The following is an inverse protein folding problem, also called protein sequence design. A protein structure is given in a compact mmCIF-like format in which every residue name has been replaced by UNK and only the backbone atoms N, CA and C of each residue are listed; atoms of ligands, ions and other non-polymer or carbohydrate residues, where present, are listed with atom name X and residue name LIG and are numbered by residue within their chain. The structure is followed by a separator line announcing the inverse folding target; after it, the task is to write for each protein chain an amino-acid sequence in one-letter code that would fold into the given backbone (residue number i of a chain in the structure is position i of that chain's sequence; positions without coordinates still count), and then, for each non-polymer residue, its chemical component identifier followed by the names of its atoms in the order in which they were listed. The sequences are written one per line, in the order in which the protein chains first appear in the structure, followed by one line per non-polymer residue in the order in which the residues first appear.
data_IF_882009547192
#
_entry.id   IF_882009547192
#
_cell.length_a   1.000
_cell.length_b   1.000
_cell.length_c   1.000
_cell.angle_alpha   90.00
_cell.angle_beta   90.00
_cell.angle_gamma   90.00
#
_symmetry.space_group_name_H-M   'P 1'
#
loop_
_entity.id
_entity.type
_entity.pdbx_description
1 polymer ?
#
# COMPACT_ATOMS: atom_id res chain seq x y z
N UNK A 1 -9.59 20.68 -6.81
CA UNK A 1 -10.79 19.91 -6.02
C UNK A 1 -10.01 18.77 -6.09
N UNK A 2 -10.36 18.35 -7.65
CA UNK A 2 -10.50 16.84 -7.82
C UNK A 2 -9.05 16.74 -8.24
N UNK A 3 -7.76 16.79 -7.80
CA UNK A 3 -6.54 16.43 -7.60
C UNK A 3 -6.02 16.15 -6.11
N UNK A 4 -6.80 17.28 -5.33
CA UNK A 4 -6.69 16.89 -3.92
C UNK A 4 -7.29 16.09 -3.38
N UNK A 5 -8.47 15.50 -3.82
CA UNK A 5 -9.42 14.77 -3.35
C UNK A 5 -9.15 13.45 -4.02
N UNK A 6 -8.65 13.33 -5.01
CA UNK A 6 -8.54 11.98 -5.68
C UNK A 6 -10.20 12.28 -6.93
N UNK A 7 -10.66 12.66 -6.78
CA UNK A 7 -11.63 12.60 -7.80
C UNK A 7 -11.14 12.58 -9.08
N UNK A 8 -10.27 12.22 -9.62
CA UNK A 8 -9.83 12.72 -11.39
C UNK A 8 -10.58 11.81 -11.74
N UNK A 9 -11.83 12.04 -12.25
CA UNK A 9 -12.48 11.71 -12.90
C UNK A 9 -13.59 10.61 -12.57
N UNK A 10 -14.78 10.43 -13.77
CA UNK A 10 -15.72 9.18 -13.26
C UNK A 10 -14.64 8.13 -13.75
N UNK A 11 -14.40 6.99 -13.36
CA UNK A 11 -13.69 6.03 -13.64
C UNK A 11 -12.03 5.60 -13.33
N UNK A 12 -11.42 6.63 -12.94
CA UNK A 12 -9.70 6.60 -12.80
C UNK A 12 -9.54 5.51 -11.33
N UNK A 13 -9.08 4.66 -11.89
CA UNK A 13 -8.77 3.48 -11.02
C UNK A 13 -7.27 3.89 -10.24
N UNK A 14 -7.39 3.55 -9.15
CA UNK A 14 -6.22 4.36 -8.05
C UNK A 14 -6.10 5.70 -8.10
N UNK A 15 -7.10 6.62 -8.60
CA UNK A 15 -6.64 8.16 -8.06
C UNK A 15 -6.68 8.48 -6.88
N UNK A 16 -7.72 7.95 -6.06
CA UNK A 16 -7.59 8.09 -4.47
C UNK A 16 -6.56 8.01 -3.71
N UNK A 17 -5.48 7.17 -4.00
CA UNK A 17 -4.22 7.00 -3.38
C UNK A 17 -3.29 8.44 -3.50
N UNK A 18 -3.62 9.32 -4.48
CA UNK A 18 -3.07 10.81 -4.26
C UNK A 18 -3.42 11.44 -2.51
N UNK A 19 -5.16 11.83 -2.49
CA UNK A 19 -5.96 12.09 -1.33
C UNK A 19 -5.02 11.57 -0.15
N UNK A 20 -4.79 9.90 -0.09
CA UNK A 20 -4.59 8.95 0.97
C UNK A 20 -2.84 9.79 1.14
N UNK A 21 -2.00 9.88 0.23
CA UNK A 21 -0.89 10.03 0.26
C UNK A 21 -0.58 11.24 0.58
N UNK A 22 -0.93 12.43 0.04
CA UNK A 22 -0.83 13.83 0.63
C UNK A 22 -1.63 13.71 2.07
N UNK A 23 -2.15 13.07 2.43
CA UNK A 23 -3.02 13.35 4.22
C UNK A 23 -1.46 11.89 5.02
N UNK A 24 -1.37 11.17 4.42
CA UNK A 24 0.07 10.27 4.76
C UNK A 24 1.28 11.46 5.40
N UNK A 25 1.70 12.59 4.47
CA UNK A 25 2.66 12.62 4.44
C UNK A 25 2.60 14.47 5.55
N UNK A 26 1.44 14.89 5.96
CA UNK A 26 0.86 15.42 6.61
C UNK A 26 1.18 15.08 7.89
N UNK A 27 0.82 13.68 8.29
CA UNK A 27 0.63 13.29 9.28
C UNK A 27 2.18 12.49 9.55
N UNK A 28 2.78 11.91 8.67
CA UNK A 28 4.18 11.14 8.93
C UNK A 28 4.95 11.71 9.67
N UNK A 29 5.21 12.86 10.04
CA UNK A 29 6.65 13.07 11.08
C UNK A 29 5.74 13.08 12.22
N UNK A 30 4.61 13.19 12.83
CA UNK A 30 4.01 12.72 13.94
C UNK A 30 4.21 11.48 14.68
N UNK A 31 3.69 10.77 12.87
CA UNK A 31 3.77 9.13 13.54
C UNK A 31 5.16 8.69 14.07
N UNK A 32 6.38 9.24 12.84
CA UNK A 32 7.77 8.77 12.94
C UNK A 32 8.15 9.04 14.48
N UNK A 33 7.62 10.22 15.19
CA UNK A 33 8.24 10.74 16.53
C UNK A 33 7.15 9.93 17.29
N UNK A 34 6.17 9.50 17.45
CA UNK A 34 5.71 8.58 18.04
C UNK A 34 6.20 6.89 18.28
N UNK A 35 6.10 7.02 16.66
CA UNK A 35 7.17 5.60 16.35
C UNK A 35 8.55 5.31 17.28
N UNK A 36 9.21 6.45 17.21
CA UNK A 36 10.36 6.38 18.01
C UNK A 36 10.24 6.41 19.26
N UNK A 37 9.32 7.56 19.68
CA UNK A 37 8.84 7.13 21.21
C UNK A 37 8.41 6.30 22.24
N UNK A 38 7.36 5.59 21.41
CA UNK A 38 6.50 4.40 21.59
C UNK A 38 5.92 3.88 20.95
N UNK A 39 6.74 2.74 20.43
CA UNK A 39 6.40 2.01 18.92
C UNK A 39 5.50 0.79 19.15
N UNK A 40 5.14 0.28 20.24
CA UNK A 40 3.91 -0.46 21.02
C UNK A 40 2.78 0.05 20.90
N UNK A 41 2.97 1.27 21.55
CA UNK A 41 1.41 2.23 21.61
C UNK A 41 1.15 2.67 20.67
N UNK A 42 1.99 3.01 19.98
CA UNK A 42 1.56 3.65 18.54
C UNK A 42 1.02 2.74 17.38
N UNK A 43 1.53 1.80 17.48
CA UNK A 43 0.63 0.22 16.61
C UNK A 43 -0.59 -0.10 17.04
N UNK A 44 -0.74 -0.04 18.90
CA UNK A 44 -1.82 -0.17 19.24
C UNK A 44 -2.74 1.09 19.03
N UNK A 45 -2.60 2.12 19.12
CA UNK A 45 -3.20 3.55 19.19
C UNK A 45 -3.81 3.19 17.60
N UNK A 46 -2.98 3.01 16.29
CA UNK A 46 -3.44 2.89 15.23
C UNK A 46 -4.83 2.08 14.73
N UNK A 47 -4.19 0.79 15.80
CA UNK A 47 -5.04 -0.14 15.43
C UNK A 47 -6.77 0.05 15.83
N UNK A 48 -6.56 0.56 17.08
CA UNK A 48 -7.56 1.27 17.66
C UNK A 48 -8.57 2.45 16.80
N UNK A 49 -7.54 3.42 16.72
CA UNK A 49 -8.23 4.26 16.11
C UNK A 49 -8.53 4.01 14.25
N UNK A 50 -8.05 2.73 13.89
CA UNK A 50 -8.54 2.42 12.78
C UNK A 50 -10.03 1.59 13.30
N UNK A 51 -10.03 0.53 14.00
CA UNK A 51 -10.89 -0.25 14.40
C UNK A 51 -12.48 0.90 14.41
N UNK A 52 -12.32 1.91 15.89
CA UNK A 52 -13.36 2.72 15.59
C UNK A 52 -13.36 3.42 14.73
N UNK A 53 -12.70 3.94 13.77
CA UNK A 53 -13.42 4.71 12.36
C UNK A 53 -14.03 3.91 11.47
N UNK A 54 -13.40 2.52 11.64
CA UNK A 54 -14.52 1.56 10.58
C UNK A 54 -16.20 1.35 11.58
N UNK A 55 -16.13 1.40 13.05
CA UNK A 55 -17.28 1.24 13.53
C UNK A 55 -17.87 2.59 13.44
N UNK A 56 -17.54 3.90 13.39
CA UNK A 56 -18.21 4.83 12.85
C UNK A 56 -18.70 5.39 11.62
N UNK A 57 -17.77 4.49 10.48
CA UNK A 57 -18.26 4.52 9.06
C UNK A 57 -19.87 3.85 8.88
N UNK A 58 -19.67 2.96 9.90
CA UNK A 58 -21.25 2.15 9.78
C UNK A 58 -22.53 2.87 10.47
N UNK A 59 -22.26 3.46 11.91
CA UNK A 59 -23.17 4.17 12.57
C UNK A 59 -23.79 5.18 12.15
N UNK A 60 -22.77 6.20 11.53
CA UNK A 60 -22.59 7.35 10.79
C UNK A 60 -23.11 7.21 9.45
N UNK A 61 -23.62 5.88 8.89
CA UNK A 61 -23.60 6.19 7.37
C UNK A 61 -22.63 6.92 6.71
N UNK A 62 -21.09 6.61 6.53
CA UNK A 62 -20.42 7.48 6.35
C UNK A 62 -20.37 6.92 4.68
N UNK A 63 -20.34 8.35 3.52
CA UNK A 63 -20.44 7.74 2.06
C UNK A 63 -19.45 7.27 1.69
N UNK A 64 -19.42 6.13 0.53
CA UNK A 64 -18.23 5.13 0.21
C UNK A 64 -17.31 5.66 -0.07
N UNK A 65 -17.59 6.87 -0.91
CA UNK A 65 -16.03 7.89 -1.52
C UNK A 65 -15.43 8.37 -0.82
N UNK A 66 -16.39 9.03 0.39
CA UNK A 66 -15.61 9.77 1.36
C UNK A 66 -14.80 8.63 2.63
N UNK A 67 -15.31 7.27 3.03
CA UNK A 67 -14.47 6.30 3.70
C UNK A 67 -13.46 6.17 2.55
N UNK A 68 -13.50 6.09 1.51
CA UNK A 68 -12.25 5.67 0.66
C UNK A 68 -10.86 6.44 0.26
N UNK A 69 -11.71 7.83 0.57
CA UNK A 69 -10.47 9.69 0.76
C UNK A 69 -9.92 9.33 1.87
N UNK A 70 -10.17 8.69 3.07
CA UNK A 70 -9.61 9.15 4.34
C UNK A 70 -8.66 8.09 4.40
N UNK A 71 -7.34 9.15 4.86
CA UNK A 71 -6.02 8.05 5.57
C UNK A 71 -6.36 7.45 6.76
N UNK A 72 -7.42 8.03 7.20
CA UNK A 72 -7.68 7.03 8.90
C UNK A 72 -7.51 5.19 8.97
N UNK A 73 -8.68 5.15 7.64
CA UNK A 73 -8.65 3.75 7.08
C UNK A 73 -7.64 2.65 6.65
N UNK A 74 -6.30 3.56 6.67
CA UNK A 74 -5.09 3.41 6.36
C UNK A 74 -4.02 3.08 6.90
N UNK A 75 -4.27 3.86 8.43
CA UNK A 75 -3.58 4.33 9.28
C UNK A 75 -2.74 3.31 10.01
N UNK A 76 -3.48 2.13 10.49
CA UNK A 76 -2.79 1.09 11.32
C UNK A 76 -1.88 0.44 10.17
N UNK A 77 -1.96 0.18 8.65
CA UNK A 77 -1.09 -0.44 7.65
C UNK A 77 0.05 0.62 7.49
N UNK A 78 -0.42 1.87 7.87
CA UNK A 78 0.64 3.45 7.57
C UNK A 78 2.02 2.30 8.78
N UNK A 79 1.17 2.85 9.75
CA UNK A 79 2.31 2.53 11.25
C UNK A 79 2.64 1.14 10.86
N UNK A 80 1.93 0.05 10.45
CA UNK A 80 2.85 -1.18 10.90
C UNK A 80 4.15 -1.30 9.60
N UNK A 81 4.26 -0.25 8.62
CA UNK A 81 4.74 -0.39 7.73
C UNK A 81 6.04 0.17 8.08
N UNK A 82 5.70 1.54 9.15
CA UNK A 82 6.52 1.74 9.88
C UNK A 82 7.57 1.23 11.40
N UNK A 83 6.81 0.41 12.01
CA UNK A 83 7.11 -0.35 12.51
C UNK A 83 7.89 -1.43 12.65
N UNK A 84 7.63 -1.98 11.20
CA UNK A 84 8.34 -3.34 10.75
C UNK A 84 9.86 -2.69 10.12
N UNK A 85 9.47 -1.46 9.41
CA UNK A 85 11.18 -0.71 8.96
C UNK A 85 11.59 -0.43 10.30
N UNK A 86 11.39 -0.16 11.27
CA UNK A 86 12.72 0.27 12.77
C UNK A 86 12.58 -1.12 13.84
N UNK A 87 11.53 -2.07 13.99
CA UNK A 87 11.43 -3.09 14.59
C UNK A 87 10.86 -4.30 13.93
N UNK A 88 11.42 -4.33 12.97
CA UNK A 88 11.47 -6.08 11.88
C UNK A 88 12.01 -7.35 12.61
N UNK A 89 13.23 -7.37 13.84
CA UNK A 89 14.04 -8.09 14.30
C UNK A 89 13.04 -8.41 15.69
N UNK A 90 12.50 -7.87 15.94
CA UNK A 90 11.58 -7.71 17.32
C UNK A 90 10.19 -8.45 17.10
N UNK A 91 9.56 -8.94 16.19
CA UNK A 91 8.16 -9.41 15.67
C UNK A 91 8.66 -11.13 15.65
N UNK A 92 8.26 -11.71 16.64
CA UNK A 92 8.18 -13.02 16.98
C UNK A 92 7.44 -13.85 15.56
N UNK A 93 8.35 -14.47 14.45
CA UNK A 93 7.55 -15.16 13.70
C UNK A 93 5.96 -16.02 13.87
N UNK A 94 5.45 -16.52 15.05
CA UNK A 94 4.85 -17.28 15.15
C UNK A 94 3.50 -16.40 15.08
N UNK A 95 3.60 -14.70 16.16
CA UNK A 95 2.70 -14.12 16.08
C UNK A 95 2.29 -13.44 14.47
N UNK A 96 3.47 -13.44 13.48
CA UNK A 96 3.11 -12.96 12.14
C UNK A 96 1.85 -13.87 11.63
N UNK A 97 2.81 -15.06 12.19
CA UNK A 97 1.94 -16.12 11.04
C UNK A 97 0.44 -16.74 11.89
N UNK A 98 -0.04 -16.02 12.90
CA UNK A 98 -1.18 -16.31 13.49
C UNK A 98 -1.87 -14.72 12.93
N UNK A 99 -1.38 -13.88 12.92
CA UNK A 99 -2.44 -12.70 12.20
C UNK A 99 -2.42 -13.16 11.04
N UNK A 100 -1.43 -13.26 10.65
CA UNK A 100 -1.83 -14.21 8.65
C UNK A 100 -3.08 -15.35 8.59
N UNK A 101 -3.46 -15.98 9.34
CA UNK A 101 -4.17 -17.36 9.35
C UNK A 101 -5.35 -16.52 9.43
N UNK A 102 -5.40 -15.93 10.40
CA UNK A 102 -6.72 -15.26 11.21
C UNK A 102 -7.16 -14.17 9.96
N UNK A 103 -6.33 -13.57 9.29
CA UNK A 103 -6.82 -12.53 7.74
C UNK A 103 -7.09 -13.35 6.82
N UNK A 104 -6.88 -14.54 6.71
CA UNK A 104 -7.06 -15.44 5.45
C UNK A 104 -8.62 -16.23 6.06
N UNK A 105 -8.50 -16.61 7.22
CA UNK A 105 -9.79 -17.19 7.60
C UNK A 105 -10.79 -15.99 7.79
N UNK A 106 -10.91 -14.88 7.92
CA UNK A 106 -11.50 -13.88 7.75
C UNK A 106 -11.85 -13.19 6.35
N UNK A 107 -10.89 -13.37 5.23
CA UNK A 107 -11.11 -13.51 3.78
C UNK A 107 -11.91 -14.35 3.51
N UNK A 108 -11.51 -15.62 4.18
CA UNK A 108 -12.31 -16.85 2.95
C UNK A 108 -13.93 -16.81 3.77
N UNK A 109 -14.19 -16.52 4.84
CA UNK A 109 -15.47 -16.38 5.38
C UNK A 109 -16.35 -15.31 5.04
N UNK A 110 -15.87 -14.44 4.06
CA UNK A 110 -16.71 -13.24 3.67
C UNK A 110 -16.80 -13.81 2.31
N UNK A 111 -15.82 -14.26 1.55
CA UNK A 111 -15.96 -13.74 0.61
C UNK A 111 -16.25 -15.46 -0.45
N UNK A 112 -16.26 -16.64 0.34
CA UNK A 112 -16.60 -17.67 0.23
C UNK A 112 -17.97 -18.46 0.81
N UNK A 113 -18.39 -17.37 1.91
CA UNK A 113 -19.47 -17.87 2.84
C UNK A 113 -19.91 -17.13 2.86
N UNK A 114 -19.96 -16.00 2.45
CA UNK A 114 -20.75 -14.29 3.19
C UNK A 114 -21.30 -14.37 4.24
N UNK A 115 -20.22 -14.64 5.36
CA UNK A 115 -20.20 -14.69 6.65
C UNK A 115 -20.45 -13.03 6.92
N UNK A 116 -21.54 -12.85 7.53
CA UNK A 116 -21.55 -11.28 8.23
C UNK A 116 -20.53 -10.64 9.53
N UNK A 117 -19.69 -9.98 9.18
CA UNK A 117 -18.70 -9.31 10.55
C UNK A 117 -18.49 -8.20 10.36
N UNK A 118 -18.71 -7.75 11.85
CA UNK A 118 -18.83 -6.59 12.81
C UNK A 118 -17.73 -5.75 11.73
N UNK A 119 -18.22 -4.34 11.30
CA UNK A 119 -16.99 -3.60 10.98
C UNK A 119 -16.63 -3.68 9.35
N UNK A 120 -17.37 -4.09 8.79
CA UNK A 120 -17.13 -4.90 7.67
C UNK A 120 -18.41 -4.03 6.52
N UNK A 121 -18.05 -2.96 6.38
CA UNK A 121 -19.19 -1.67 5.63
C UNK A 121 -19.35 -1.98 4.38
N UNK A 122 -17.86 -2.28 3.49
CA UNK A 122 -18.13 -1.23 2.07
C UNK A 122 -17.01 -2.18 1.25
N UNK A 123 -15.38 -2.53 2.06
CA UNK A 123 -14.38 -2.78 1.71
C UNK A 123 -14.05 -4.16 2.12
N UNK A 124 -14.49 -5.61 1.84
CA UNK A 124 -14.59 -6.59 2.20
C UNK A 124 -12.69 -6.69 2.78
N UNK A 125 -12.21 -6.97 1.38
CA UNK A 125 -10.54 -7.49 1.30
C UNK A 125 -9.76 -5.68 2.05
N UNK A 126 -9.82 -4.60 2.48
CA UNK A 126 -9.47 -4.01 2.86
C UNK A 126 -9.51 -3.25 3.82
N UNK A 127 -10.53 -3.85 5.08
CA UNK A 127 -10.62 -3.40 6.28
C UNK A 127 -9.68 -3.77 7.15
N UNK A 128 -9.56 -3.27 8.37
CA UNK A 128 -8.30 -3.63 9.21
C UNK A 128 -7.91 -5.26 9.51
N UNK A 129 -9.00 -5.54 9.62
CA UNK A 129 -8.91 -7.26 9.89
C UNK A 129 -7.52 -8.03 8.44
N UNK A 130 -7.81 -7.64 7.49
CA UNK A 130 -7.51 -8.05 6.43
C UNK A 130 -5.99 -7.36 6.32
N UNK A 131 -5.89 -6.40 6.95
CA UNK A 131 -4.59 -6.11 6.90
C UNK A 131 -3.09 -7.07 7.36
N UNK A 132 -3.66 -7.67 8.45
CA UNK A 132 -2.74 -8.73 9.00
C UNK A 132 -1.91 -9.14 8.31
N UNK A 133 -2.94 -9.77 6.90
CA UNK A 133 -2.06 -10.35 5.65
C UNK A 133 -1.28 -9.74 5.23
N UNK A 134 -1.66 -8.67 5.14
CA UNK A 134 -0.69 -7.76 4.09
C UNK A 134 0.80 -7.40 4.95
N UNK A 135 0.34 -7.12 5.93
CA UNK A 135 1.59 -6.37 7.25
C UNK A 135 2.56 -8.06 7.18
N UNK A 136 1.94 -9.35 7.51
CA UNK A 136 1.97 -10.71 7.54
C UNK A 136 3.59 -10.86 6.36
N UNK A 137 3.05 -10.64 5.05
CA UNK A 137 3.58 -10.88 3.98
C UNK A 137 4.54 -9.82 3.43
N UNK A 138 4.64 -8.71 4.11
CA UNK A 138 5.81 -8.01 4.37
C UNK A 138 6.89 -7.72 4.96
N UNK A 139 6.77 -8.74 6.60
CA UNK A 139 7.28 -8.80 7.18
C UNK A 139 8.04 -10.28 7.38
N UNK A 140 7.29 -11.15 6.83
CA UNK A 140 7.86 -12.59 5.74
C UNK A 140 8.72 -11.88 4.57
N UNK A 141 8.51 -11.05 4.05
CA UNK A 141 9.64 -10.84 2.97
C UNK A 141 10.99 -10.38 3.33
N UNK A 142 10.37 -9.14 4.22
CA UNK A 142 11.82 -8.65 4.76
C UNK A 142 13.03 -9.60 5.71
N UNK A 143 12.17 -10.83 6.29
CA UNK A 143 12.55 -11.66 6.99
C UNK A 143 13.59 -12.86 5.93
N UNK A 144 12.83 -13.27 4.51
CA UNK A 144 13.86 -13.51 4.13
C UNK A 144 14.73 -13.10 3.33
N UNK A 145 14.69 -11.65 3.04
CA UNK A 145 15.38 -11.13 2.18
C UNK A 145 16.55 -10.60 2.73
N UNK A 146 16.61 -10.53 4.33
CA UNK A 146 17.75 -10.54 5.29
C UNK A 146 18.44 -11.99 5.66
N UNK A 147 17.81 -12.75 5.64
CA UNK A 147 18.28 -14.17 5.89
C UNK A 147 19.16 -14.89 4.83
N UNK A 148 18.64 -14.42 3.30
CA UNK A 148 19.34 -14.89 2.35
C UNK A 148 19.64 -13.86 1.66
N UNK A 149 20.88 -13.81 1.26
CA UNK A 149 22.07 -12.45 0.60
C UNK A 149 20.97 -12.67 -1.23
N UNK A 150 20.58 -11.99 -1.93
CA UNK A 150 20.00 -12.35 -2.88
C UNK A 150 21.78 -12.35 -3.87
N UNK A 151 21.62 -13.16 -4.87
CA UNK A 151 22.53 -13.41 -5.94
C UNK A 151 22.87 -11.27 -6.35
N UNK A 152 23.97 -11.32 -6.72
CA UNK A 152 24.11 -9.37 -6.65
C UNK A 152 23.33 -9.18 -8.37
N UNK A 153 23.18 -10.46 -9.20
CA UNK A 153 22.13 -9.73 -10.05
C UNK A 153 20.38 -9.19 -9.24
N UNK A 154 20.10 -10.44 -8.90
CA UNK A 154 18.64 -10.18 -8.42
C UNK A 154 18.13 -8.97 -7.21
N UNK A 155 19.42 -8.31 -6.55
CA UNK A 155 19.51 -7.86 -5.80
C UNK A 155 19.72 -6.16 -6.09
N UNK A 156 20.54 -6.44 -7.89
CA UNK A 156 20.20 -4.98 -8.16
C UNK A 156 18.95 -4.93 -9.00
N UNK A 157 18.28 -6.04 -9.33
CA UNK A 157 17.03 -5.53 -10.16
C UNK A 157 15.82 -5.32 -9.02
N UNK A 158 15.87 -5.92 -7.79
CA UNK A 158 15.04 -5.95 -6.91
C UNK A 158 15.17 -4.13 -6.13
N UNK A 159 16.86 -3.95 -5.80
CA UNK A 159 16.56 -2.77 -5.51
C UNK A 159 15.89 -1.75 -6.52
N UNK A 160 16.63 -1.78 -7.92
CA UNK A 160 16.25 -1.14 -8.90
C UNK A 160 14.10 -0.58 -9.13
N UNK A 161 13.84 -2.12 -8.64
CA UNK A 161 12.37 -1.92 -8.80
C UNK A 161 11.81 -1.08 -7.52
N UNK A 162 12.30 -1.84 -6.11
CA UNK A 162 12.04 -0.82 -5.39
C UNK A 162 12.20 0.88 -5.14
N UNK A 163 13.34 1.47 -5.92
CA UNK A 163 13.85 2.67 -6.15
C UNK A 163 13.46 3.25 -7.38
N UNK A 164 12.58 2.64 -8.41
CA UNK A 164 11.46 2.79 -9.22
C UNK A 164 9.96 2.80 -9.14
N UNK A 165 9.08 2.34 -7.43
CA UNK A 165 8.14 1.78 -7.48
C UNK A 165 7.21 3.19 -7.43
N UNK A 166 7.75 4.18 -7.11
CA UNK A 166 6.67 5.50 -7.21
C UNK A 166 6.38 5.93 -8.84
N UNK A 167 7.29 5.61 -9.85
CA UNK A 167 7.29 6.00 -11.06
C UNK A 167 6.40 4.69 -11.87
N UNK A 168 6.73 3.39 -11.06
CA UNK A 168 5.76 2.38 -11.61
C UNK A 168 4.44 2.09 -11.47
N UNK A 169 3.97 2.70 -10.36
CA UNK A 169 2.72 3.16 -9.71
C UNK A 169 1.63 4.24 -10.50
N UNK A 170 2.64 5.39 -11.11
CA UNK A 170 2.42 6.43 -12.14
C UNK A 170 2.02 5.55 -13.34
N UNK A 171 3.05 4.98 -13.70
CA UNK A 171 2.63 4.36 -15.28
C UNK A 171 1.89 3.24 -15.06
N UNK A 172 1.27 2.56 -14.13
CA UNK A 172 0.19 1.76 -13.99
C UNK A 172 -1.27 3.21 -13.97
N UNK A 173 -1.21 3.74 -13.17
CA UNK A 173 -2.38 4.43 -13.13
C UNK A 173 -2.57 4.97 -14.42
N UNK A 174 -1.92 5.15 -15.28
CA UNK A 174 -1.95 5.95 -16.24
C UNK A 174 -2.25 5.25 -17.46
N UNK A 175 -1.56 3.50 -17.66
CA UNK A 175 -1.99 2.50 -18.20
C UNK A 175 -3.37 2.18 -17.99
N UNK A 176 -4.08 2.04 -17.01
CA UNK A 176 -5.12 1.45 -16.85
C UNK A 176 -6.47 2.97 -17.24
N UNK A 177 -5.81 4.32 -17.35
CA UNK A 177 -6.85 4.94 -17.85
C UNK A 177 -6.66 5.26 -18.97
N UNK A 178 -5.24 4.95 -19.99
CA UNK A 178 -5.60 4.60 -21.48
C UNK A 178 -6.33 3.59 -22.03
N UNK A 179 -6.87 2.66 -21.45
CA UNK A 179 -7.39 1.73 -21.73
C UNK A 179 -6.96 0.65 -22.71
N UNK A 180 -5.78 0.60 -22.63
CA UNK A 180 -5.12 -0.11 -23.70
C UNK A 180 -5.33 -1.58 -24.38
N UNK A 181 -6.11 -1.81 -25.26
CA UNK A 181 -7.31 -2.38 -25.65
C UNK A 181 -6.54 -4.11 -25.58
N UNK A 182 -6.03 -4.55 -24.60
CA UNK A 182 -5.70 -5.96 -24.06
C UNK A 182 -6.73 -6.58 -23.39
N UNK A 183 -7.76 -5.80 -22.77
CA UNK A 183 -9.20 -6.29 -22.30
C UNK A 183 -9.71 -7.70 -23.40
N UNK A 184 -8.95 -7.60 -24.60
CA UNK A 184 -9.29 -8.84 -25.39
C UNK A 184 -8.32 -10.17 -25.24
N UNK A 185 -7.44 -9.86 -24.07
CA UNK A 185 -6.65 -10.89 -23.87
C UNK A 185 -7.51 -11.64 -22.47
N UNK A 186 -6.80 -13.27 -21.83
CA UNK A 186 -7.34 -13.47 -21.13
C UNK A 186 -6.85 -12.93 -19.40
N UNK A 187 -7.31 -13.03 -18.49
CA UNK A 187 -7.01 -12.31 -17.21
C UNK A 187 -5.39 -12.27 -17.09
N UNK A 188 -4.85 -13.80 -17.15
CA UNK A 188 -3.68 -14.20 -16.60
C UNK A 188 -2.58 -13.34 -17.47
N UNK A 189 -2.54 -13.60 -18.81
CA UNK A 189 -2.01 -12.53 -19.70
C UNK A 189 -2.07 -11.16 -19.76
N UNK A 190 -2.92 -10.48 -19.26
CA UNK A 190 -3.08 -9.39 -19.01
C UNK A 190 -2.57 -8.84 -18.20
N UNK A 191 -2.67 -9.39 -16.76
CA UNK A 191 -1.83 -9.59 -15.71
C UNK A 191 -0.52 -9.12 -15.67
N UNK A 192 0.21 -10.17 -16.86
CA UNK A 192 1.35 -10.36 -17.21
C UNK A 192 2.29 -8.96 -17.61
N UNK A 193 1.41 -9.05 -18.76
CA UNK A 193 1.53 -7.88 -19.91
C UNK A 193 1.61 -6.67 -18.70
N UNK A 194 0.68 -6.46 -18.29
CA UNK A 194 0.59 -5.09 -17.68
C UNK A 194 2.13 -4.67 -16.55
N UNK A 195 2.14 -5.62 -16.00
CA UNK A 195 3.31 -6.27 -14.69
C UNK A 195 4.59 -5.94 -15.41
N UNK A 196 4.53 -6.27 -16.71
CA UNK A 196 5.74 -5.79 -17.75
C UNK A 196 6.24 -4.66 -17.80
N UNK A 197 4.89 -4.11 -18.69
CA UNK A 197 4.75 -2.61 -19.11
C UNK A 197 5.34 -1.27 -18.39
N UNK A 198 4.00 -1.46 -17.18
CA UNK A 198 4.51 -0.92 -15.98
C UNK A 198 5.58 -0.73 -15.47
N UNK A 199 6.20 -1.50 -15.34
CA UNK A 199 7.53 -1.55 -14.45
C UNK A 199 8.67 -1.26 -15.44
N UNK A 200 8.65 -1.96 -16.92
CA UNK A 200 9.76 -1.08 -17.48
C UNK A 200 9.79 0.20 -18.22
N UNK A 201 8.33 0.75 -18.18
CA UNK A 201 7.95 1.93 -18.46
C UNK A 201 8.58 2.96 -16.93
N UNK A 202 7.96 2.50 -15.90
CA UNK A 202 8.14 3.38 -14.53
C UNK A 202 9.90 2.94 -14.14
N UNK A 203 10.62 2.45 -14.55
CA UNK A 203 12.41 2.34 -14.61
C UNK A 203 12.58 3.53 -15.34
N UNK A 204 12.45 3.35 -16.60
CA UNK A 204 12.73 3.91 -17.50
C UNK A 204 12.67 5.36 -17.03
N UNK A 205 11.20 5.51 -16.59
CA UNK A 205 11.14 7.24 -16.47
C UNK A 205 11.98 7.54 -15.24
N UNK A 206 11.79 7.15 -13.98
CA UNK A 206 12.57 6.88 -12.91
C UNK A 206 14.29 7.68 -13.57
N UNK A 207 14.85 6.83 -14.10
CA UNK A 207 16.00 6.58 -14.81
C UNK A 207 16.22 8.13 -15.68
N UNK A 208 15.07 8.52 -16.19
CA UNK A 208 14.96 9.75 -17.00
C UNK A 208 14.83 11.15 -15.99
N UNK A 209 13.72 11.09 -15.16
CA UNK A 209 14.03 12.17 -14.10
C UNK A 209 15.48 12.02 -13.59
N UNK A 210 15.81 11.27 -13.06
CA UNK A 210 17.28 11.21 -12.64
C UNK A 210 18.19 11.87 -13.36
N UNK A 211 18.69 11.82 -14.64
CA UNK A 211 18.94 12.29 -15.76
C UNK A 211 19.34 13.62 -15.66
N UNK A 212 18.08 14.29 -15.97
CA UNK A 212 17.20 15.41 -15.88
C UNK A 212 17.77 16.61 -14.66
N UNK A 213 17.58 15.53 -13.76
CA UNK A 213 17.73 16.48 -12.26
C UNK A 213 19.36 16.74 -12.30
N UNK A 214 19.73 15.62 -12.86
CA UNK A 214 21.55 15.63 -12.65
C UNK A 214 21.80 16.73 -13.77
N UNK A 215 21.67 17.00 -14.75
CA UNK A 215 22.25 17.58 -15.50
C UNK A 215 21.57 19.31 -14.88
N UNK A 216 20.81 19.42 -14.51
CA UNK A 216 20.48 20.61 -14.09
C UNK A 216 21.09 20.96 -13.01
N UNK A 217 20.89 20.33 -11.86
CA UNK A 217 22.17 20.53 -10.37
C UNK A 217 23.41 20.68 -11.51
N UNK A 218 24.45 20.36 -12.17
CA UNK A 218 25.19 20.49 -12.84
C UNK A 218 25.48 21.45 -13.54
N UNK A 219 24.28 22.49 -13.79
CA UNK A 219 24.22 23.79 -14.40
C UNK A 219 24.03 24.92 -13.58
N UNK A 220 23.68 24.51 -12.20
CA UNK A 220 23.91 25.80 -11.22
C UNK A 220 25.14 25.97 -10.02
N UNK A 221 26.12 24.81 -10.32
CA UNK A 221 27.23 24.67 -9.30
C UNK A 221 27.99 24.83 -10.30
#
# INVERSE_FOLDING_TARGET
YAFVTGGLYKGSHGGYFFAIYWQYLLVAPLIYVLMRRWPRATLVGALLTNMVYEFLVGAWDIPRLVNRLLFVRYLFIAVSGQFLYFHRRSLRLGWVLVGMAFSLAYITAIDFFDFWWPLNYYWRNTCVYASFYYIGLVALAFRFFEEKRLPGRLHEVASTLGRSTWHIYLTQMLYFRLGFAIDALPLWPRVAVGLVICSAVGVAWHYAERSVTQAWRKKRA
#
